data_IF_119565802814
#
_entry.id   IF_119565802814
#
_cell.length_a   1.000
_cell.length_b   1.000
_cell.length_c   1.000
_cell.angle_alpha   90.00
_cell.angle_beta   90.00
_cell.angle_gamma   90.00
#
_symmetry.space_group_name_H-M   'P 1'
#
loop_
_entity.id
_entity.type
_entity.pdbx_description
1 polymer ?
#
# COMPACT_ATOMS: atom_id res chain seq x y z
N UNK A 1 -14.66 2.38 10.08
CA UNK A 1 -13.17 3.15 10.67
C UNK A 1 -13.39 1.79 11.46
N UNK A 2 -12.12 1.40 12.04
CA UNK A 2 -11.59 -0.54 12.50
C UNK A 2 -12.56 -1.37 12.09
N UNK A 3 -11.53 -1.63 11.26
CA UNK A 3 -12.02 -3.02 10.12
C UNK A 3 -10.48 -4.16 10.10
N UNK A 4 -10.81 -5.31 10.56
CA UNK A 4 -10.22 -6.31 10.58
C UNK A 4 -9.04 -6.30 8.84
N UNK A 5 -10.06 -7.04 8.32
CA UNK A 5 -9.49 -6.47 6.79
C UNK A 5 -9.80 -5.36 6.05
N UNK A 6 -8.70 -4.96 5.72
CA UNK A 6 -9.03 -4.46 4.19
C UNK A 6 -8.59 -4.42 2.98
N UNK A 7 -9.25 -4.87 1.69
CA UNK A 7 -9.07 -5.26 0.78
C UNK A 7 -9.53 -4.01 -0.27
N UNK A 8 -8.35 -3.57 -0.71
CA UNK A 8 -8.44 -2.07 -1.61
C UNK A 8 -7.79 -1.93 -3.12
N UNK A 9 -8.31 -1.27 -3.93
CA UNK A 9 -7.60 -1.33 -5.53
C UNK A 9 -6.62 -0.15 -5.40
N UNK A 10 -5.52 -1.02 -6.03
CA UNK A 10 -3.98 -0.26 -5.98
C UNK A 10 -3.97 -0.41 -7.20
N UNK A 11 -4.28 -0.28 -8.42
CA UNK A 11 -3.82 -0.11 -9.83
C UNK A 11 -2.89 0.57 -10.68
N UNK A 12 -2.09 2.04 -10.00
CA UNK A 12 -1.49 3.05 -10.30
C UNK A 12 0.03 2.37 -9.41
N UNK A 13 1.31 2.74 -9.75
CA UNK A 13 2.55 3.34 -8.71
C UNK A 13 2.15 4.44 -8.27
N UNK A 14 2.63 4.70 -6.81
CA UNK A 14 3.00 5.79 -5.82
C UNK A 14 3.72 6.81 -7.16
N UNK A 15 3.38 8.24 -6.61
CA UNK A 15 3.37 8.88 -8.06
C UNK A 15 2.95 9.88 -9.28
N UNK A 16 1.85 9.12 -8.92
CA UNK A 16 0.71 8.40 -9.99
C UNK A 16 -0.49 9.19 -9.74
N UNK A 17 -0.67 9.97 -8.68
CA UNK A 17 -1.98 10.24 -8.29
C UNK A 17 -2.80 11.27 -8.77
N UNK A 18 -2.06 12.08 -9.61
CA UNK A 18 -3.12 13.01 -10.67
C UNK A 18 -3.69 12.26 -12.04
N UNK A 19 -2.69 11.41 -12.42
CA UNK A 19 -3.62 10.04 -13.15
C UNK A 19 -4.84 9.25 -12.73
N UNK A 20 -4.38 8.61 -11.16
CA UNK A 20 -4.89 8.13 -10.45
C UNK A 20 -6.29 8.39 -10.42
N UNK A 21 -6.24 10.05 -9.74
CA UNK A 21 -7.03 10.67 -10.05
C UNK A 21 -8.46 10.88 -11.28
N UNK A 22 -7.85 10.96 -12.50
CA UNK A 22 -8.50 11.03 -13.70
C UNK A 22 -8.76 9.78 -14.29
N UNK A 23 -8.24 8.82 -13.73
CA UNK A 23 -8.47 7.46 -14.27
C UNK A 23 -9.66 6.82 -13.23
N UNK A 24 -10.00 7.81 -12.04
CA UNK A 24 -11.01 7.26 -11.16
C UNK A 24 -10.23 5.51 -10.48
N UNK A 25 -8.92 5.67 -10.39
CA UNK A 25 -8.48 4.82 -9.65
C UNK A 25 -7.64 5.01 -8.68
N UNK A 26 -6.93 4.19 -7.84
CA UNK A 26 -6.05 4.24 -6.48
C UNK A 26 -4.71 4.12 -7.15
N UNK A 27 -3.53 4.99 -6.93
CA UNK A 27 -2.56 4.48 -6.41
C UNK A 27 -1.94 3.70 -5.08
N UNK A 28 -0.40 2.57 -5.18
CA UNK A 28 -0.91 2.06 -3.78
C UNK A 28 -0.80 3.25 -2.47
N UNK A 29 0.14 3.75 -2.77
CA UNK A 29 0.35 4.97 -1.64
C UNK A 29 -1.32 5.33 -0.71
N UNK A 30 -1.99 5.89 -1.72
CA UNK A 30 -3.15 5.96 -1.77
C UNK A 30 -4.21 4.79 -1.34
N UNK A 31 -3.92 3.81 -1.76
CA UNK A 31 -4.57 2.63 -0.47
C UNK A 31 -4.03 2.45 0.91
N UNK A 32 -3.04 2.59 0.66
CA UNK A 32 -2.19 2.32 1.84
C UNK A 32 -2.66 3.56 3.25
N UNK A 33 -2.76 4.81 2.67
CA UNK A 33 -3.46 5.68 2.98
C UNK A 33 -4.86 5.61 3.94
N UNK A 34 -5.14 4.97 3.41
CA UNK A 34 -6.59 4.74 3.26
C UNK A 34 -6.76 3.52 4.62
N UNK A 35 -6.11 2.54 4.38
CA UNK A 35 -5.96 1.98 5.51
C UNK A 35 -5.41 1.98 6.53
N UNK A 36 -4.67 2.90 6.82
CA UNK A 36 -4.13 3.58 7.87
C UNK A 36 -5.24 4.30 8.60
N UNK A 37 -5.97 5.56 7.69
CA UNK A 37 -6.69 5.99 8.40
C UNK A 37 -8.05 5.57 8.72
N UNK A 38 -7.98 4.28 8.41
CA UNK A 38 -9.18 3.59 8.73
C UNK A 38 -9.12 2.64 9.64
N UNK A 39 -7.77 2.48 10.56
CA UNK A 39 -7.22 1.49 11.55
C UNK A 39 -7.69 0.25 11.11
N UNK A 40 -7.28 -0.35 9.71
CA UNK A 40 -7.35 -1.31 9.16
C UNK A 40 -6.60 -1.81 10.07
N UNK A 41 -6.65 -3.38 10.57
CA UNK A 41 -5.39 -4.58 10.98
C UNK A 41 -4.91 -4.92 10.52
N UNK A 42 -5.11 -5.11 8.70
CA UNK A 42 -4.58 -5.57 7.83
C UNK A 42 -5.27 -4.90 6.57
N UNK A 43 -4.53 -4.60 5.38
CA UNK A 43 -4.61 -4.35 4.18
C UNK A 43 -4.11 -4.71 3.12
N UNK A 44 -4.69 -5.32 2.69
CA UNK A 44 -4.38 -6.55 1.37
C UNK A 44 -4.94 -5.41 0.04
N UNK A 45 -3.81 -5.33 -0.43
CA UNK A 45 -3.62 -4.30 -2.13
C UNK A 45 -4.30 -5.12 -3.38
N UNK A 46 -5.01 -4.95 -3.74
CA UNK A 46 -5.69 -5.40 -4.86
C UNK A 46 -5.66 -5.15 -6.49
N UNK A 47 -5.97 -5.85 -7.34
CA UNK A 47 -6.12 -5.39 -8.66
C UNK A 47 -5.39 -4.33 -9.70
N UNK A 48 -3.94 -4.88 -9.53
CA UNK A 48 -3.09 -4.15 -10.35
C UNK A 48 -2.94 -4.44 -12.02
N UNK A 49 -2.52 -2.86 -12.44
CA UNK A 49 -1.92 -2.99 -13.51
C UNK A 49 -0.78 -4.27 -13.95
N UNK A 50 -0.95 -5.13 -15.31
CA UNK A 50 0.58 -6.16 -15.32
C UNK A 50 2.03 -5.29 -15.49
N UNK A 51 1.88 -3.90 -15.55
CA UNK A 51 3.16 -3.39 -15.29
C UNK A 51 3.54 -3.12 -14.29
N UNK A 52 2.50 -2.97 -13.04
CA UNK A 52 2.85 -2.17 -11.80
C UNK A 52 3.12 -3.46 -10.86
N UNK A 53 3.52 -4.94 -11.33
CA UNK A 53 3.66 -6.08 -10.54
C UNK A 53 5.38 -5.84 -10.26
N UNK A 54 6.12 -5.11 -10.99
CA UNK A 54 7.76 -5.38 -11.35
C UNK A 54 8.48 -5.10 -10.22
N UNK A 55 7.98 -3.93 -9.16
CA UNK A 55 8.92 -3.78 -8.57
C UNK A 55 8.19 -2.88 -7.64
N UNK A 56 7.91 -3.61 -6.32
CA UNK A 56 7.32 -2.82 -4.93
C UNK A 56 8.83 -2.87 -4.35
N UNK A 57 9.35 -1.72 -4.41
CA UNK A 57 10.24 -1.08 -3.57
C UNK A 57 10.03 0.07 -2.60
N UNK A 58 9.74 -0.79 -1.42
CA UNK A 58 9.64 -0.58 0.00
C UNK A 58 10.92 -0.31 -0.06
N UNK A 59 11.20 0.96 -0.10
CA UNK A 59 12.15 1.73 0.00
C UNK A 59 13.11 1.14 1.62
N UNK A 60 14.02 0.18 1.55
CA UNK A 60 14.67 0.06 2.96
C UNK A 60 15.57 0.95 2.52
N UNK A 61 15.25 2.72 2.64
CA UNK A 61 16.06 3.95 2.81
C UNK A 61 16.39 3.66 4.49
N UNK A 62 17.77 2.68 4.79
CA UNK A 62 18.70 3.32 5.74
C UNK A 62 19.79 3.49 5.42
N UNK A 63 19.74 5.31 5.02
CA UNK A 63 20.67 6.74 4.88
C UNK A 63 20.37 7.26 5.79
N UNK A 64 21.71 6.19 7.07
CA UNK A 64 22.33 7.26 8.37
C UNK A 64 23.24 8.10 7.31
N UNK A 65 23.03 9.13 8.05
CA UNK A 65 22.94 10.65 7.44
C UNK A 65 22.26 11.58 6.48
N UNK A 66 22.11 12.57 7.30
CA UNK A 66 21.76 14.25 6.88
C UNK A 66 20.53 14.66 6.54
N UNK A 67 19.99 15.13 7.91
CA UNK A 67 18.69 16.06 8.14
C UNK A 67 18.45 16.80 7.35
N UNK A 68 17.14 16.69 6.60
CA UNK A 68 16.31 17.96 6.19
C UNK A 68 15.11 17.42 6.91
N UNK A 69 14.39 18.36 7.41
CA UNK A 69 13.32 18.48 8.32
C UNK A 69 11.95 18.36 7.10
N UNK A 70 11.52 17.10 6.45
CA UNK A 70 9.81 17.20 6.43
C UNK A 70 10.04 15.50 7.34
N UNK A 71 8.65 15.80 8.16
CA UNK A 71 7.86 15.04 8.79
C UNK A 71 7.34 14.06 7.54
N UNK A 72 8.17 12.87 6.84
CA UNK A 72 8.22 11.79 6.44
C UNK A 72 7.97 10.64 7.65
N UNK A 73 6.70 10.62 7.65
CA UNK A 73 5.94 9.48 8.80
C UNK A 73 6.81 8.25 7.98
N UNK A 74 7.89 7.58 8.79
CA UNK A 74 7.93 6.17 8.27
C UNK A 74 6.50 5.22 7.97
N UNK A 75 6.53 5.31 6.48
CA UNK A 75 4.89 4.77 6.19
C UNK A 75 5.78 3.28 6.87
N UNK A 76 4.72 2.73 7.88
CA UNK A 76 5.22 1.12 8.59
C UNK A 76 4.09 0.63 7.02
N UNK A 77 4.72 -0.06 6.50
CA UNK A 77 4.03 -1.72 6.14
C UNK A 77 3.82 -2.32 6.32
N UNK A 78 4.38 -2.90 7.60
CA UNK A 78 4.02 -4.16 8.60
C UNK A 78 2.65 -4.68 8.17
N UNK A 79 1.86 -4.20 8.28
CA UNK A 79 0.39 -4.73 8.32
C UNK A 79 -0.22 -4.81 6.77
N UNK A 80 0.29 -4.68 5.55
CA UNK A 80 0.69 -4.39 4.53
C UNK A 80 0.64 -5.98 3.46
N UNK A 81 -0.03 -6.32 2.53
CA UNK A 81 0.15 -7.79 2.14
C UNK A 81 -0.25 -7.15 0.65
N UNK A 82 0.19 -8.26 -0.43
CA UNK A 82 -0.27 -8.21 -1.87
C UNK A 82 -0.94 -9.90 -2.32
N UNK A 83 -2.19 -9.37 -3.11
CA UNK A 83 -2.83 -10.50 -3.43
C UNK A 83 -1.85 -10.82 -4.91
N UNK A 84 -2.12 -11.74 -5.29
CA UNK A 84 -2.06 -12.70 -6.18
C UNK A 84 -2.91 -13.27 -7.21
N UNK A 85 -3.00 -14.07 -8.01
CA UNK A 85 -3.88 -15.04 -8.88
C UNK A 85 -4.02 -16.32 -8.13
N UNK A 86 -5.17 -17.03 -7.19
CA UNK A 86 -5.38 -18.21 -6.79
C UNK A 86 -4.45 -17.92 -5.33
N UNK A 87 -4.42 -16.52 -4.61
CA UNK A 87 -4.06 -16.05 -3.45
C UNK A 87 -5.06 -16.78 -2.80
N UNK A 88 -5.07 -17.55 -1.79
CA UNK A 88 -5.82 -17.94 -0.25
C UNK A 88 -5.12 -18.04 0.98
N UNK A 89 -5.92 -17.29 1.43
CA UNK A 89 -5.58 -16.69 2.82
C UNK A 89 -6.10 -17.19 4.12
N UNK A 90 -6.38 -17.49 5.13
CA UNK A 90 -6.49 -17.77 6.60
C UNK A 90 -6.72 -16.61 6.89
N UNK A 91 -7.64 -16.20 8.01
CA UNK A 91 -7.48 -15.12 8.58
C UNK A 91 -6.55 -15.28 9.85
N UNK A 92 -6.61 -16.29 10.39
CA UNK A 92 -5.55 -16.55 11.37
C UNK A 92 -3.96 -15.90 10.49
N UNK A 93 -4.15 -16.05 9.67
CA UNK A 93 -2.64 -16.27 9.19
C UNK A 93 -2.00 -14.80 8.81
N UNK A 94 -2.65 -13.94 9.20
CA UNK A 94 -2.45 -12.66 8.89
C UNK A 94 -1.59 -12.20 10.08
N UNK A 95 -0.84 -11.26 10.16
CA UNK A 95 0.21 -10.90 11.47
C UNK A 95 0.07 -10.41 12.51
#
# INVERSE_FOLDING_TARGET
QNVNVLIHESKLETGLEVYASQMRHCTMAQAIDVGYRINAKYTILWHFSRRSAKVLFLSETKNDDERQQDEKQEQQYDNVSISYDLLRIHLSDLP
#
